data_IF_606089879569
#
_entry.id   IF_606089879569
#
_cell.length_a   1.000
_cell.length_b   1.000
_cell.length_c   1.000
_cell.angle_alpha   90.00
_cell.angle_beta   90.00
_cell.angle_gamma   90.00
#
_symmetry.space_group_name_H-M   'P 1'
#
loop_
_entity.id
_entity.type
_entity.pdbx_description
1 polymer ?
#
# COMPACT_ATOMS: atom_id res chain seq x y z
N UNK A 1 14.87 -2.65 10.69
CA UNK A 1 14.71 -2.78 9.07
C UNK A 1 15.21 -3.86 8.45
N UNK A 2 15.08 -4.78 7.69
CA UNK A 2 15.78 -5.63 7.11
C UNK A 2 16.62 -4.94 6.22
N UNK A 3 16.65 -3.73 5.36
CA UNK A 3 17.50 -3.46 4.53
C UNK A 3 18.80 -2.60 5.44
N UNK A 4 18.70 -2.69 6.64
CA UNK A 4 19.90 -2.48 7.34
C UNK A 4 20.94 -3.20 7.91
N UNK A 5 20.39 -4.69 7.57
CA UNK A 5 21.27 -6.04 7.57
C UNK A 5 21.97 -6.31 5.79
N UNK A 6 21.61 -5.88 4.83
CA UNK A 6 21.90 -6.45 3.59
C UNK A 6 22.51 -5.99 3.24
N UNK A 7 24.34 -6.18 2.92
CA UNK A 7 25.32 -5.61 2.11
C UNK A 7 25.10 -4.74 1.09
N UNK A 8 24.96 -3.71 0.82
CA UNK A 8 25.46 -2.88 -0.40
C UNK A 8 23.91 -2.56 -0.92
N UNK A 9 22.83 -2.93 0.20
CA UNK A 9 21.46 -1.78 -0.18
C UNK A 9 21.54 -0.97 0.19
N UNK A 10 20.98 0.34 -0.79
CA UNK A 10 20.85 1.62 0.12
C UNK A 10 19.05 1.81 -0.05
N UNK A 11 18.98 2.02 1.54
CA UNK A 11 17.38 2.48 1.68
C UNK A 11 16.79 3.83 0.61
N UNK A 12 17.99 4.62 0.16
CA UNK A 12 17.36 6.04 -0.27
C UNK A 12 17.43 5.66 -1.75
N UNK A 13 18.71 4.93 -2.33
CA UNK A 13 18.31 4.30 -4.03
C UNK A 13 17.88 3.03 -4.36
N UNK A 14 17.76 2.32 -3.22
CA UNK A 14 16.67 1.09 -3.85
C UNK A 14 15.65 0.77 -3.58
N UNK A 15 14.89 0.32 -4.55
CA UNK A 15 13.73 -0.40 -4.65
C UNK A 15 13.36 -1.53 -3.10
N UNK A 16 12.83 -1.16 -2.72
CA UNK A 16 12.04 -2.11 -1.46
C UNK A 16 12.06 -3.45 -1.87
N UNK A 17 11.74 -3.58 -2.98
CA UNK A 17 11.40 -4.75 -3.56
C UNK A 17 12.98 -5.50 -4.13
N UNK A 18 14.05 -5.46 -3.78
CA UNK A 18 15.52 -5.58 -4.14
C UNK A 18 15.65 -6.53 -2.92
N UNK A 19 15.10 -6.22 -1.55
CA UNK A 19 14.80 -7.09 -0.62
C UNK A 19 14.34 -8.52 -0.62
N UNK A 20 13.24 -8.80 -1.94
CA UNK A 20 12.29 -10.06 -2.11
C UNK A 20 13.03 -10.63 -3.46
N UNK A 21 14.47 -10.19 -3.92
CA UNK A 21 15.24 -10.97 -5.02
C UNK A 21 15.66 -11.67 -4.88
N UNK A 22 15.19 -12.53 -5.93
CA UNK A 22 15.63 -14.60 -5.86
C UNK A 22 16.65 -14.80 -4.77
N UNK A 23 18.00 -13.79 -4.83
CA UNK A 23 19.32 -14.28 -4.57
C UNK A 23 19.50 -13.31 -3.33
N UNK A 24 18.33 -12.57 -2.87
CA UNK A 24 18.21 -11.50 -1.74
C UNK A 24 18.24 -12.59 0.22
N UNK A 25 18.75 -12.59 0.67
CA UNK A 25 19.28 -13.44 2.12
C UNK A 25 17.49 -13.05 3.25
N UNK A 26 17.14 -11.82 2.77
CA UNK A 26 15.91 -11.31 3.51
C UNK A 26 14.53 -11.75 2.39
N UNK A 27 14.68 -12.44 1.44
CA UNK A 27 13.49 -12.69 0.19
C UNK A 27 12.57 -13.47 1.51
N UNK A 28 12.66 -14.47 2.38
CA UNK A 28 11.72 -15.02 2.85
C UNK A 28 10.73 -14.69 3.50
N UNK A 29 11.22 -13.33 5.13
CA UNK A 29 11.27 -12.76 5.25
C UNK A 29 10.06 -10.92 4.58
N UNK A 30 10.95 -11.10 3.34
CA UNK A 30 10.09 -10.01 2.59
C UNK A 30 8.51 -10.53 2.00
N UNK A 31 9.06 -12.11 1.50
CA UNK A 31 7.68 -12.60 0.89
C UNK A 31 6.56 -13.18 1.36
N UNK A 32 6.78 -13.32 2.94
CA UNK A 32 5.89 -13.51 3.84
C UNK A 32 5.64 -12.18 4.28
N UNK A 33 6.15 -10.96 4.35
CA UNK A 33 5.31 -9.63 4.40
C UNK A 33 4.08 -9.12 3.27
N UNK A 34 5.14 -9.90 2.03
CA UNK A 34 3.65 -9.85 0.66
C UNK A 34 2.34 -10.71 0.64
N UNK A 35 3.26 -11.84 1.36
CA UNK A 35 1.46 -12.55 1.48
C UNK A 35 0.61 -12.32 2.85
N UNK A 36 1.01 -11.44 3.98
CA UNK A 36 0.56 -11.02 5.03
C UNK A 36 -0.30 -10.08 4.50
N UNK A 37 0.29 -8.84 3.84
CA UNK A 37 -0.20 -7.73 3.53
C UNK A 37 -1.35 -8.18 2.23
N UNK A 38 -0.81 -8.87 1.21
CA UNK A 38 -1.48 -9.37 0.07
C UNK A 38 -2.93 -9.82 0.65
N UNK A 39 -3.00 -10.83 2.10
CA UNK A 39 -3.82 -11.45 2.28
C UNK A 39 -5.30 -10.33 3.35
N UNK A 40 -4.13 -9.61 3.89
CA UNK A 40 -4.91 -8.24 5.02
C UNK A 40 -5.31 -7.39 4.48
N UNK A 41 -5.15 -6.64 3.08
CA UNK A 41 -5.60 -5.80 2.45
C UNK A 41 -6.57 -5.98 1.68
N UNK A 42 -6.74 -7.37 1.11
CA UNK A 42 -8.36 -7.33 0.76
C UNK A 42 -9.46 -7.98 1.51
N UNK A 43 -8.80 -8.16 2.89
CA UNK A 43 -9.77 -8.28 4.12
C UNK A 43 -10.44 -6.94 4.33
N UNK A 44 -9.43 -5.95 4.52
CA UNK A 44 -9.61 -4.67 4.70
C UNK A 44 -10.51 -3.85 3.51
N UNK A 45 -10.49 -4.36 2.75
CA UNK A 45 -10.86 -4.02 1.27
C UNK A 45 -12.81 -4.55 1.89
N UNK A 46 -13.27 -5.50 1.75
CA UNK A 46 -14.24 -5.76 2.67
C UNK A 46 -15.06 -4.92 3.70
N UNK A 47 -14.35 -5.16 4.68
CA UNK A 47 -14.47 -4.38 5.82
C UNK A 47 -14.92 -2.59 5.13
N UNK A 48 -13.60 -2.42 4.19
CA UNK A 48 -14.48 -0.88 3.34
C UNK A 48 -16.02 -0.57 2.79
N UNK A 49 -15.75 -1.79 2.08
CA UNK A 49 -16.88 -2.23 1.53
C UNK A 49 -18.52 -2.06 1.97
N UNK A 50 -18.33 -2.48 3.54
CA UNK A 50 -19.49 -2.42 4.50
C UNK A 50 -19.90 -1.02 4.92
N UNK A 51 -18.76 -0.39 4.99
CA UNK A 51 -18.94 0.93 5.88
C UNK A 51 -18.81 1.64 4.62
N UNK A 52 -17.69 2.36 3.88
CA UNK A 52 -17.95 3.65 2.76
C UNK A 52 -18.92 3.59 1.25
N UNK A 53 -19.56 3.85 1.22
CA UNK A 53 -20.12 3.41 -0.42
C UNK A 53 -18.81 3.92 -1.31
N UNK A 54 -19.24 3.18 -2.44
CA UNK A 54 -18.25 3.36 -3.97
C UNK A 54 -17.00 2.29 -4.20
N UNK A 55 -16.41 2.68 -4.81
CA UNK A 55 -15.41 1.74 -5.29
C UNK A 55 -13.68 1.53 -4.81
N UNK A 56 -14.01 3.21 -3.45
CA UNK A 56 -12.61 2.48 -2.72
C UNK A 56 -11.75 1.48 -2.19
N UNK A 57 -13.11 0.33 -2.16
CA UNK A 57 -12.58 -1.21 -1.77
C UNK A 57 -12.39 -1.86 -2.48
N UNK A 58 -12.90 -1.84 -4.06
CA UNK A 58 -11.93 -2.58 -5.16
C UNK A 58 -10.43 -2.12 -5.22
N UNK A 59 -10.30 -1.22 -5.28
CA UNK A 59 -9.11 -0.38 -5.26
C UNK A 59 -8.06 -0.88 -4.04
N UNK A 60 -8.46 -0.96 -2.92
CA UNK A 60 -7.77 -1.25 -1.92
C UNK A 60 -7.66 -2.82 -2.16
N UNK A 61 -8.59 -3.85 -2.77
CA UNK A 61 -8.28 -5.13 -2.76
C UNK A 61 -7.56 -5.19 -4.14
N UNK A 62 -7.42 -4.24 -5.24
CA UNK A 62 -6.34 -4.50 -6.33
C UNK A 62 -5.47 -4.33 -5.81
N UNK A 63 -5.04 -3.85 -4.89
CA UNK A 63 -3.45 -3.76 -4.22
C UNK A 63 -3.19 -4.53 -3.70
N UNK A 64 -3.92 -5.19 -2.55
CA UNK A 64 -3.42 -6.78 -1.59
C UNK A 64 -3.03 -7.68 -3.26
N UNK A 65 -4.00 -7.94 -3.66
CA UNK A 65 -3.68 -8.59 -4.61
C UNK A 65 -2.39 -8.31 -5.78
N UNK A 66 -2.51 -7.20 -6.17
CA UNK A 66 -1.08 -6.86 -6.60
C UNK A 66 0.40 -6.88 -6.06
N UNK A 67 0.17 -6.88 -4.52
CA UNK A 67 1.14 -7.37 -3.76
C UNK A 67 1.81 -8.63 -3.71
N UNK A 68 0.55 -9.59 -3.77
CA UNK A 68 0.84 -11.03 -3.67
C UNK A 68 1.46 -11.21 -5.47
N UNK A 69 1.25 -10.59 -6.52
CA UNK A 69 1.60 -10.78 -7.81
C UNK A 69 3.37 -10.05 -7.39
N UNK A 70 3.62 -9.12 -6.53
CA UNK A 70 5.22 -8.91 -6.66
C UNK A 70 5.68 -9.80 -5.77
N UNK A 71 5.02 -10.51 -5.11
CA UNK A 71 5.81 -11.68 -4.34
C UNK A 71 5.90 -13.15 -5.04
N UNK A 72 4.71 -13.06 -5.94
CA UNK A 72 5.23 -14.44 -7.05
C UNK A 72 6.08 -14.06 -8.09
N UNK A 73 5.64 -13.15 -8.63
CA UNK A 73 7.25 -12.55 -9.60
C UNK A 73 8.38 -11.78 -8.75
N UNK A 74 9.14 -12.27 -7.78
CA UNK A 74 10.57 -11.35 -7.57
C UNK A 74 11.31 -11.23 -8.48
N UNK A 75 12.37 -10.23 -8.40
CA UNK A 75 13.05 -9.24 -8.89
C UNK A 75 14.56 -10.14 -9.34
N UNK A 76 14.86 -10.08 -10.40
CA UNK A 76 15.69 -10.92 -10.94
C UNK A 76 15.82 -12.44 -11.33
N UNK A 77 14.15 -12.75 -11.78
CA UNK A 77 12.97 -13.64 -12.01
C UNK A 77 14.54 -14.41 -13.41
N UNK A 78 14.28 -15.48 -13.64
CA UNK A 78 14.79 -15.78 -14.73
C UNK A 78 13.56 -15.77 -15.95
N UNK A 79 12.26 -15.59 -15.75
CA UNK A 79 11.87 -14.80 -16.99
C UNK A 79 11.26 -13.65 -16.88
N UNK A 80 12.68 -12.40 -16.67
CA UNK A 80 12.74 -11.39 -16.28
C UNK A 80 11.47 -10.69 -15.42
N UNK A 81 11.87 -9.20 -15.27
CA UNK A 81 10.93 -8.30 -14.54
C UNK A 81 10.35 -7.68 -14.36
N UNK A 82 9.34 -7.77 -15.91
CA UNK A 82 8.33 -7.42 -16.23
C UNK A 82 6.84 -7.65 -15.92
N UNK A 83 6.87 -9.35 -15.18
CA UNK A 83 5.81 -9.19 -14.11
C UNK A 83 5.76 -8.48 -12.78
N UNK A 84 7.05 -8.30 -12.01
CA UNK A 84 7.13 -7.34 -11.30
C UNK A 84 6.68 -6.13 -11.30
N UNK A 85 7.55 -5.98 -12.32
CA UNK A 85 6.90 -4.13 -12.66
C UNK A 85 5.42 -4.01 -12.57
N UNK A 86 4.67 -4.71 -13.52
CA UNK A 86 3.47 -4.24 -13.68
C UNK A 86 3.03 -4.40 -12.29
N UNK A 87 3.16 -5.80 -11.90
CA UNK A 87 2.33 -5.73 -10.04
C UNK A 87 2.64 -4.92 -9.30
N UNK A 88 4.16 -4.17 -9.57
CA UNK A 88 4.20 -3.63 -8.18
C UNK A 88 3.59 -1.66 -9.30
N UNK A 89 3.40 -1.28 -10.37
CA UNK A 89 3.22 -0.15 -10.79
C UNK A 89 1.25 -0.10 -10.11
N UNK A 90 1.14 -1.48 -10.63
CA UNK A 90 -0.55 -1.36 -10.14
C UNK A 90 -0.70 -1.46 -8.83
N UNK A 91 -0.38 -1.83 -8.05
CA UNK A 91 -0.05 -1.85 -6.65
C UNK A 91 0.21 -0.39 -5.81
N UNK A 92 1.07 0.79 -6.33
CA UNK A 92 1.50 2.15 -6.37
C UNK A 92 0.13 2.24 -6.93
N UNK A 93 -0.74 2.81 -7.80
CA UNK A 93 -1.53 3.40 -8.50
C UNK A 93 -3.04 2.84 -7.76
N UNK A 94 -2.88 1.50 -7.66
CA UNK A 94 -4.13 1.65 -6.51
C UNK A 94 -3.96 1.80 -5.05
N UNK A 95 -2.97 1.82 -4.49
CA UNK A 95 -2.84 2.54 -2.88
C UNK A 95 -2.99 3.92 -3.32
N UNK A 96 -2.10 4.71 -4.01
CA UNK A 96 -2.05 5.76 -4.27
C UNK A 96 -3.69 6.25 -4.23
N UNK A 97 -4.70 5.74 -5.50
CA UNK A 97 -5.74 5.53 -5.81
C UNK A 97 -7.04 5.88 -4.56
N UNK A 98 -6.72 4.61 -3.48
CA UNK A 98 -7.57 4.06 -2.77
C UNK A 98 -8.43 5.34 -1.78
N UNK A 99 -7.49 5.93 -1.08
CA UNK A 99 -7.86 7.48 -0.49
C UNK A 99 -8.49 8.45 -1.02
N UNK A 100 -7.42 9.13 -2.26
CA UNK A 100 -8.78 9.64 -3.04
C UNK A 100 -9.78 9.73 -3.38
N UNK A 101 -10.36 8.25 -3.88
CA UNK A 101 -11.55 7.71 -4.07
C UNK A 101 -12.37 7.73 -2.62
N UNK A 102 -11.66 7.22 -1.44
CA UNK A 102 -12.18 7.23 -0.59
C UNK A 102 -12.66 8.72 -0.03
N UNK A 103 -11.67 10.10 -0.29
CA UNK A 103 -12.15 11.17 -0.01
C UNK A 103 -13.08 11.80 -0.58
N UNK A 104 -13.31 11.27 -1.50
CA UNK A 104 -14.46 11.71 -2.40
C UNK A 104 -16.21 11.53 -1.67
N UNK A 105 -15.88 10.00 -1.54
CA UNK A 105 -17.55 9.83 -0.76
C UNK A 105 -17.25 10.46 0.66
N UNK A 106 -16.06 10.35 1.46
CA UNK A 106 -16.15 11.17 2.80
C UNK A 106 -16.62 12.86 2.62
N UNK A 107 -16.14 13.18 1.48
CA UNK A 107 -16.53 14.63 1.58
C UNK A 107 -18.15 14.74 1.28
N UNK A 108 -18.96 14.34 0.53
CA UNK A 108 -20.39 13.95 0.18
C UNK A 108 -21.23 13.66 1.43
N UNK A 109 -20.46 12.70 2.48
CA UNK A 109 -21.13 12.27 3.42
C UNK A 109 -21.05 13.43 4.54
N UNK A 110 -20.07 14.63 4.60
CA UNK A 110 -19.88 15.65 5.46
C UNK A 110 -19.00 15.53 6.37
N UNK A 111 -18.20 14.46 6.11
CA UNK A 111 -17.15 13.79 6.87
C UNK A 111 -15.65 14.72 6.33
N UNK A 112 -15.60 16.07 6.55
CA UNK A 112 -14.83 16.78 6.37
C UNK A 112 -12.97 16.79 6.47
N UNK A 113 -13.13 15.98 7.92
CA UNK A 113 -11.69 15.76 8.08
C UNK A 113 -11.33 14.78 7.75
N UNK A 114 -12.07 13.61 7.58
CA UNK A 114 -11.56 12.39 7.15
C UNK A 114 -10.92 12.41 5.40
N UNK A 115 -11.84 13.26 4.63
CA UNK A 115 -11.82 13.50 3.57
C UNK A 115 -10.75 14.64 3.06
N UNK A 116 -9.92 15.37 4.20
CA UNK A 116 -8.78 15.89 4.16
C UNK A 116 -7.66 15.09 4.22
N UNK A 117 -7.55 14.74 5.33
CA UNK A 117 -6.65 13.47 5.24
C UNK A 117 -6.46 12.44 4.64
N UNK A 118 -8.06 12.32 3.41
CA UNK A 118 -7.42 11.10 2.69
C UNK A 118 -6.82 11.55 1.62
N UNK A 119 -7.43 13.00 1.02
CA UNK A 119 -6.90 13.49 -0.16
C UNK A 119 -5.40 13.67 0.38
N UNK A 120 -4.95 14.16 1.47
CA UNK A 120 -3.24 14.50 1.70
C UNK A 120 -2.32 13.44 1.05
N UNK A 121 -3.51 12.12 2.07
CA UNK A 121 -2.50 10.81 1.89
C UNK A 121 -2.23 10.64 0.53
N UNK A 122 -3.45 10.62 -0.39
CA UNK A 122 -3.52 9.82 -1.23
C UNK A 122 -2.72 10.83 -2.67
N UNK A 123 -2.63 11.87 -2.55
CA UNK A 123 -1.76 13.14 -3.38
C UNK A 123 -0.22 12.91 -3.16
N UNK A 124 -0.05 13.07 -1.35
CA UNK A 124 1.34 12.66 -0.99
C UNK A 124 2.07 11.21 -1.29
N UNK A 125 0.87 9.76 -1.20
CA UNK A 125 1.48 8.42 -2.02
C UNK A 125 1.60 8.60 -3.23
N UNK A 126 0.78 9.29 -4.15
CA UNK A 126 0.90 9.58 -5.86
C UNK A 126 2.46 10.33 -6.37
N UNK A 127 2.54 11.04 -5.83
CA UNK A 127 3.61 12.15 -5.74
C UNK A 127 4.77 11.53 -5.59
N UNK A 128 4.77 11.10 -4.66
CA UNK A 128 5.89 10.03 -4.25
C UNK A 128 6.19 9.27 -4.94
N UNK A 129 5.03 8.39 -4.77
CA UNK A 129 5.77 6.77 -5.65
C UNK A 129 5.83 7.62 -7.18
N UNK A 130 5.03 8.36 -7.81
CA UNK A 130 5.20 9.14 -9.54
C UNK A 130 7.24 9.58 -9.58
N UNK A 131 7.68 10.00 -8.61
CA UNK A 131 8.69 10.92 -8.34
C UNK A 131 9.88 9.44 -8.49
N UNK A 132 9.63 8.00 -8.14
CA UNK A 132 10.51 6.86 -7.86
C UNK A 132 10.89 6.85 -9.54
N UNK A 133 10.23 7.09 -10.10
CA UNK A 133 10.16 7.31 -11.78
C UNK A 133 11.67 7.83 -12.72
N UNK A 134 11.85 9.50 -12.00
CA UNK A 134 12.18 10.47 -12.47
C UNK A 134 13.24 11.04 -11.63
N UNK A 135 14.02 10.44 -10.74
CA UNK A 135 15.06 10.94 -10.11
C UNK A 135 15.74 10.33 -9.08
N UNK A 136 17.13 10.85 -8.34
CA UNK A 136 18.06 10.35 -7.56
C UNK A 136 16.82 9.91 -6.34
N UNK A 137 17.25 8.96 -5.25
CA UNK A 137 16.85 8.39 -4.55
C UNK A 137 15.43 8.00 -4.47
N UNK A 138 14.87 7.55 -5.51
CA UNK A 138 13.68 6.65 -5.99
C UNK A 138 13.49 5.13 -4.53
N UNK A 139 14.26 5.16 -3.95
CA UNK A 139 13.72 4.14 -2.72
C UNK A 139 13.52 4.94 -1.50
N UNK A 140 14.08 6.04 -1.17
CA UNK A 140 13.03 7.22 -0.44
C UNK A 140 11.71 7.40 -0.79
N UNK A 141 11.83 7.78 -1.91
CA UNK A 141 10.06 8.46 -2.44
C UNK A 141 9.26 7.16 -2.36
N UNK A 142 10.16 5.84 -3.12
CA UNK A 142 8.83 4.58 -2.64
C UNK A 142 8.18 4.56 -1.92
N UNK A 143 9.40 4.32 -0.48
CA UNK A 143 9.24 4.14 1.21
C UNK A 143 8.46 5.40 1.75
N UNK A 144 8.41 6.51 1.35
CA UNK A 144 7.46 7.73 1.85
C UNK A 144 6.04 7.46 1.13
N UNK A 145 6.12 7.21 0.06
CA UNK A 145 4.73 6.89 -0.72
C UNK A 145 3.85 5.88 -0.41
N UNK A 146 4.72 4.53 -0.12
CA UNK A 146 4.38 3.74 0.64
C UNK A 146 3.66 3.63 2.23
N UNK A 147 4.63 3.85 3.08
CA UNK A 147 4.07 4.30 3.90
C UNK A 147 3.26 5.07 4.42
N UNK A 148 2.79 6.46 3.45
CA UNK A 148 1.82 7.22 3.72
C UNK A 148 0.51 6.28 3.33
N UNK A 149 0.76 5.51 2.30
CA UNK A 149 -0.68 4.84 2.21
C UNK A 149 -1.22 3.78 3.02
N UNK A 150 -0.23 3.27 3.42
CA UNK A 150 -0.05 2.40 4.79
C UNK A 150 -0.66 2.89 5.63
N UNK A 151 -0.11 3.84 6.19
CA UNK A 151 -0.81 4.34 7.36
C UNK A 151 -2.01 4.95 7.19
N UNK A 152 -2.97 5.02 5.99
CA UNK A 152 -4.18 5.52 5.71
C UNK A 152 -5.08 4.72 5.93
N UNK A 153 -4.35 3.36 5.65
CA UNK A 153 -5.32 2.22 5.36
C UNK A 153 -5.61 1.78 7.06
N UNK A 154 -4.64 1.74 7.93
CA UNK A 154 -4.22 0.92 9.17
C UNK A 154 -5.23 2.38 10.19
N UNK A 155 -4.85 3.58 9.86
CA UNK A 155 -5.91 4.79 10.23
C UNK A 155 -7.43 4.59 10.18
N UNK A 156 -7.84 4.02 9.07
CA UNK A 156 -9.39 3.93 8.77
C UNK A 156 -9.87 2.75 8.77
N UNK A 157 -8.96 1.68 9.16
CA UNK A 157 -9.36 0.50 9.54
C UNK A 157 -9.72 0.54 10.82
N UNK A 158 -8.45 1.16 11.71
CA UNK A 158 -8.98 1.58 13.09
C UNK A 158 -10.09 2.55 13.11
N UNK A 159 -10.50 3.68 12.67
CA UNK A 159 -11.45 4.25 12.64
C UNK A 159 -12.98 3.62 11.73
N UNK A 160 -12.83 2.25 11.58
CA UNK A 160 -14.06 1.26 11.33
C UNK A 160 -14.37 0.45 12.16
N UNK A 161 -13.29 0.01 13.61
CA UNK A 161 -13.14 -0.56 14.49
C UNK A 161 -14.20 0.45 15.22
N UNK A 162 -13.20 1.28 15.64
CA UNK A 162 -13.69 2.01 16.89
C UNK A 162 -15.45 2.46 16.69
N UNK A 163 -15.89 2.75 15.74
CA UNK A 163 -17.58 2.92 14.67
C UNK A 163 -18.12 2.12 15.24
N UNK A 164 -17.33 0.93 15.04
CA UNK A 164 -18.78 -0.06 15.34
C UNK A 164 -18.66 -0.37 16.73
N UNK A 165 -17.54 -0.21 17.60
CA UNK A 165 -17.66 -0.23 18.74
C UNK A 165 -19.11 1.01 19.90
N UNK A 166 -18.73 1.99 19.05
CA UNK A 166 -20.00 2.65 19.60
C UNK A 166 -21.40 2.62 19.39
N UNK A 167 -21.38 1.86 18.26
CA UNK A 167 -23.19 1.32 17.96
C UNK A 167 -23.28 -0.02 18.75
N UNK A 168 -22.52 -0.96 19.20
CA UNK A 168 -23.01 -1.50 20.29
C UNK A 168 -22.85 -1.11 21.71
N UNK A 169 -24.36 -1.14 22.26
CA UNK A 169 -23.84 -0.71 23.84
C UNK A 169 -23.19 -1.57 24.73
N UNK A 170 -22.53 -0.95 25.12
CA UNK A 170 -21.68 -1.90 26.46
C UNK A 170 -22.96 -2.77 27.50
N UNK A 171 -22.59 -4.16 27.37
CA UNK A 171 -23.64 -4.84 28.34
C UNK A 171 -23.52 -4.34 29.76
#
# INVERSE_FOLDING_TARGET
MLGARTAHYSPANDAISRLAAVHAPTRAAMTAGFVAFGVGVPLYGLALRSTLPGRAWMLATATGLATLGVGAFPLDWARGDAPHAVAATLGYVTLAATPLVAARTLGRQGRRGWARVSRVAGVTSAVSLAATVIGPYHGAFQRVGLTVGDAWIVASALGIVARRRHRCPRP
#
